data_IF_888309440239
#
_entry.id   IF_888309440239
#
_cell.length_a   1.000
_cell.length_b   1.000
_cell.length_c   1.000
_cell.angle_alpha   90.00
_cell.angle_beta   90.00
_cell.angle_gamma   90.00
#
_symmetry.space_group_name_H-M   'P 1'
#
loop_
_entity.id
_entity.type
_entity.pdbx_description
1 polymer ?
#
# COMPACT_ATOMS: atom_id res chain seq x y z
N UNK A 1 -2.59 15.16 2.97
CA UNK A 1 -2.20 13.71 3.12
C UNK A 1 -2.24 12.74 2.14
N UNK A 2 -1.90 12.11 1.81
CA UNK A 2 -0.91 11.41 0.65
C UNK A 2 -1.55 9.74 0.90
N UNK A 3 -2.95 9.29 0.25
CA UNK A 3 -3.31 8.14 0.51
C UNK A 3 -3.05 6.86 -0.70
N UNK A 4 -2.07 5.72 -0.86
CA UNK A 4 -2.21 4.81 -1.69
C UNK A 4 -3.02 3.39 -1.40
N UNK A 5 -3.73 3.12 -2.35
CA UNK A 5 -4.19 2.07 -1.76
C UNK A 5 -3.98 0.98 -3.44
N UNK A 6 -3.99 -0.23 -2.90
CA UNK A 6 -3.33 -1.06 -4.10
C UNK A 6 -3.99 -2.13 -3.94
N UNK A 7 -5.25 -2.88 -4.34
CA UNK A 7 -5.96 -3.63 -4.62
C UNK A 7 -5.14 -5.14 -5.44
N UNK A 8 -5.48 -6.12 -4.64
CA UNK A 8 -5.20 -7.01 -4.74
C UNK A 8 -6.16 -8.13 -4.81
N UNK A 9 -6.05 -9.20 -5.95
CA UNK A 9 -6.91 -10.11 -5.98
C UNK A 9 -6.96 -11.29 -5.59
N UNK A 10 -5.75 -11.52 -4.77
CA UNK A 10 -5.50 -12.52 -4.51
C UNK A 10 -5.13 -12.81 -3.42
N UNK A 11 -4.68 -13.71 -1.83
CA UNK A 11 -4.67 -13.99 -0.86
C UNK A 11 -2.90 -13.25 -0.51
N UNK A 12 -3.08 -12.85 0.81
CA UNK A 12 -1.82 -11.93 1.00
C UNK A 12 -0.87 -12.89 0.95
N UNK A 13 0.19 -11.57 0.39
CA UNK A 13 1.80 -12.43 0.57
C UNK A 13 2.48 -11.21 0.91
N UNK A 14 3.75 -11.89 1.08
CA UNK A 14 5.24 -10.82 1.91
C UNK A 14 5.57 -10.17 0.75
N UNK A 15 5.47 -10.20 -0.71
CA UNK A 15 5.41 -9.63 -1.95
C UNK A 15 4.70 -7.58 -1.53
N UNK A 16 3.21 -8.14 -1.65
CA UNK A 16 2.64 -7.16 -1.31
C UNK A 16 2.97 -6.36 -0.51
N UNK A 17 3.31 -6.25 0.67
CA UNK A 17 4.13 -5.39 1.54
C UNK A 17 5.12 -4.56 0.84
N UNK A 18 5.95 -5.37 0.01
CA UNK A 18 7.47 -4.82 -0.02
C UNK A 18 6.89 -3.84 -1.43
N UNK A 19 6.49 -4.46 -2.31
CA UNK A 19 6.00 -3.86 -3.54
C UNK A 19 5.20 -1.78 -2.82
N UNK A 20 4.00 -2.11 -2.05
CA UNK A 20 3.58 -1.05 -2.07
C UNK A 20 4.71 -0.05 -0.97
N UNK A 21 5.58 -0.58 0.00
CA UNK A 21 6.34 0.59 0.65
C UNK A 21 7.63 0.92 -0.57
N UNK A 22 7.68 0.46 -1.47
CA UNK A 22 8.30 1.09 -2.50
C UNK A 22 7.95 1.81 -3.30
N UNK A 23 6.70 2.16 -2.89
CA UNK A 23 5.89 3.05 -3.78
C UNK A 23 5.92 4.47 -3.07
N UNK A 24 5.78 4.07 -1.61
CA UNK A 24 5.53 4.72 -0.64
C UNK A 24 7.09 5.73 -0.38
N UNK A 25 8.13 4.93 -0.64
CA UNK A 25 9.39 5.64 -0.76
C UNK A 25 9.55 6.42 -1.87
N UNK A 26 9.34 6.19 -2.92
CA UNK A 26 9.26 6.84 -4.50
C UNK A 26 8.30 8.42 -3.73
N UNK A 27 7.74 8.11 -3.37
CA UNK A 27 6.38 9.16 -3.56
C UNK A 27 6.85 10.38 -2.29
N UNK A 28 7.47 9.70 -1.01
CA UNK A 28 8.13 10.55 0.03
C UNK A 28 9.39 11.24 -0.40
N UNK A 29 10.17 10.97 -1.55
CA UNK A 29 11.30 11.09 -2.49
C UNK A 29 10.90 12.43 -3.04
N UNK A 30 9.71 12.09 -3.53
CA UNK A 30 8.86 13.20 -4.49
C UNK A 30 8.29 14.42 -4.02
N UNK A 31 8.47 14.34 -2.35
CA UNK A 31 8.10 15.41 -1.51
C UNK A 31 6.36 15.28 -1.23
N UNK A 32 5.89 14.20 -1.75
CA UNK A 32 4.21 14.33 -1.16
C UNK A 32 4.23 13.77 0.18
N UNK A 33 2.87 14.99 0.47
CA UNK A 33 2.98 14.68 2.11
C UNK A 33 2.59 13.87 3.08
N UNK A 34 2.40 13.36 4.06
CA UNK A 34 2.02 12.29 5.03
C UNK A 34 1.29 11.10 4.33
N UNK A 35 2.26 10.44 3.14
CA UNK A 35 1.80 9.20 2.90
C UNK A 35 1.60 8.19 3.63
N UNK A 36 0.24 7.72 3.56
CA UNK A 36 -0.06 6.64 4.16
C UNK A 36 -0.67 5.39 3.09
N UNK A 37 -0.05 4.34 2.84
CA UNK A 37 -0.39 3.07 2.31
C UNK A 37 -1.32 1.88 3.05
N UNK A 38 -2.12 1.52 2.10
CA UNK A 38 -3.41 0.14 2.27
C UNK A 38 -2.85 -0.58 1.24
N UNK A 39 -3.16 -1.84 1.61
CA UNK A 39 -3.52 -3.18 0.92
C UNK A 39 -4.70 -3.56 1.01
N UNK A 40 -5.78 -3.62 0.18
CA UNK A 40 -6.72 -4.16 0.06
C UNK A 40 -7.04 -5.16 -0.61
N UNK A 41 -7.50 -6.56 -0.04
CA UNK A 41 -7.43 -7.67 -0.74
C UNK A 41 -9.04 -8.30 -0.53
N UNK A 42 -9.13 -8.29 -2.02
CA UNK A 42 -10.68 -7.97 -2.21
C UNK A 42 -11.35 -9.45 -2.35
N UNK A 43 -10.38 -10.72 -2.49
CA UNK A 43 -11.19 -12.35 -1.79
C UNK A 43 -11.57 -12.41 -0.60
N UNK A 44 -10.99 -11.65 0.49
CA UNK A 44 -11.24 -11.57 1.58
C UNK A 44 -12.20 -10.52 2.50
N UNK A 45 -12.18 -9.49 1.40
CA UNK A 45 -12.53 -8.23 1.80
C UNK A 45 -11.92 -7.31 3.13
N UNK A 46 -10.62 -7.45 3.16
CA UNK A 46 -9.63 -7.04 3.95
C UNK A 46 -8.99 -5.93 3.91
N UNK A 47 -9.28 -4.41 4.49
CA UNK A 47 -8.12 -3.56 4.18
C UNK A 47 -6.78 -3.13 5.30
N UNK A 48 -5.66 -3.23 5.13
CA UNK A 48 -4.91 -3.13 5.72
C UNK A 48 -4.04 -2.07 6.01
N UNK A 49 -3.69 -1.29 6.96
CA UNK A 49 -2.71 -0.23 6.73
C UNK A 49 -1.82 -0.95 6.82
N UNK A 50 -0.49 0.09 6.16
CA UNK A 50 0.76 -1.49 5.87
C UNK A 50 1.90 -0.02 6.54
N UNK A 51 1.63 1.04 6.49
CA UNK A 51 2.60 2.24 6.52
C UNK A 51 2.49 3.57 6.22
#
# INVERSE_FOLDING_TARGET
ETIIIDYKTGLPGKKDIKQILEYKMTLDDMDYPNVKCYLFYSAIGELRLVG
#
